data_IF_303692936171
#
_entry.id   IF_303692936171
#
_cell.length_a   1.000
_cell.length_b   1.000
_cell.length_c   1.000
_cell.angle_alpha   90.00
_cell.angle_beta   90.00
_cell.angle_gamma   90.00
#
_symmetry.space_group_name_H-M   'P 1'
#
loop_
_entity.id
_entity.type
_entity.pdbx_description
1 polymer ?
#
# COMPACT_ATOMS: atom_id res chain seq x y z
N UNK A 1 -20.22 3.02 -7.37
CA UNK A 1 -19.24 1.70 -9.19
C UNK A 1 -18.28 2.14 -9.81
N UNK A 2 -16.88 2.09 -9.42
CA UNK A 2 -16.21 3.06 -9.57
C UNK A 2 -15.15 2.11 -10.35
N UNK A 3 -14.82 2.23 -11.89
CA UNK A 3 -13.66 1.03 -13.16
C UNK A 3 -13.89 1.53 -14.22
N UNK A 4 -14.26 2.95 -14.59
CA UNK A 4 -14.13 3.71 -15.83
C UNK A 4 -12.72 3.27 -16.44
N UNK A 5 -11.48 3.63 -15.38
CA UNK A 5 -10.18 3.52 -15.64
C UNK A 5 -9.52 2.34 -16.03
N UNK A 6 -9.82 1.49 -15.18
CA UNK A 6 -9.54 0.10 -15.12
C UNK A 6 -10.60 -0.71 -15.57
N UNK A 7 -11.25 -1.08 -17.05
CA UNK A 7 -12.11 -2.20 -17.15
C UNK A 7 -12.11 -3.79 -16.53
N UNK A 8 -11.17 -3.63 -17.27
CA UNK A 8 -10.47 -5.32 -16.44
C UNK A 8 -10.45 -5.72 -15.06
N UNK A 9 -10.98 -4.91 -14.04
CA UNK A 9 -11.09 -5.19 -13.13
C UNK A 9 -12.62 -4.74 -12.16
N UNK A 10 -13.29 -4.81 -13.19
CA UNK A 10 -14.79 -5.02 -13.13
C UNK A 10 -15.31 -6.14 -12.85
N UNK A 11 -14.61 -7.05 -13.73
CA UNK A 11 -14.38 -8.76 -13.72
C UNK A 11 -13.65 -9.04 -13.39
N UNK A 12 -13.21 -9.39 -11.92
CA UNK A 12 -12.17 -9.90 -11.80
C UNK A 12 -12.35 -11.42 -11.32
N UNK A 13 -11.78 -12.18 -12.24
CA UNK A 13 -11.49 -13.90 -11.92
C UNK A 13 -11.25 -14.23 -10.63
N UNK A 14 -12.59 -14.85 -10.07
CA UNK A 14 -12.48 -16.02 -8.74
C UNK A 14 -11.67 -16.75 -9.12
N UNK A 15 -10.80 -16.67 -7.92
CA UNK A 15 -9.51 -17.47 -7.45
C UNK A 15 -10.05 -19.23 -7.30
N UNK A 16 -9.66 -20.22 -8.11
CA UNK A 16 -9.93 -21.48 -7.88
C UNK A 16 -9.90 -21.74 -6.38
N UNK A 17 -8.70 -21.20 -6.19
CA UNK A 17 -8.44 -21.33 -4.65
C UNK A 17 -7.98 -20.35 -3.75
N UNK A 18 -9.30 -19.64 -2.70
CA UNK A 18 -8.74 -18.66 -2.27
C UNK A 18 -7.88 -19.25 -1.13
N UNK A 19 -7.16 -17.97 -1.44
CA UNK A 19 -5.88 -18.37 0.06
C UNK A 19 -6.54 -18.49 1.52
N UNK A 20 -6.16 -19.31 2.46
CA UNK A 20 -6.62 -19.31 3.58
C UNK A 20 -5.53 -18.18 4.28
N UNK A 21 -6.27 -17.42 4.62
CA UNK A 21 -5.33 -16.29 5.49
C UNK A 21 -5.53 -16.58 7.07
N UNK A 22 -4.51 -17.09 7.57
CA UNK A 22 -4.54 -17.24 9.12
C UNK A 22 -4.36 -15.72 10.17
N UNK A 23 -4.00 -15.00 9.20
CA UNK A 23 -3.89 -13.76 9.77
C UNK A 23 -5.11 -12.45 9.41
N UNK A 24 -4.97 -11.20 9.89
CA UNK A 24 -5.78 -10.14 9.07
C UNK A 24 -4.69 -9.58 7.98
N UNK A 25 -5.07 -8.86 7.29
CA UNK A 25 -4.27 -7.87 6.59
C UNK A 25 -3.63 -6.95 6.85
N UNK A 26 -2.36 -6.64 6.49
CA UNK A 26 -1.45 -5.26 7.14
C UNK A 26 -2.04 -3.81 6.94
N UNK A 27 -2.65 -3.49 8.21
CA UNK A 27 -3.16 -1.93 8.35
C UNK A 27 -2.21 -0.91 8.11
N UNK A 28 -1.00 -0.69 7.13
CA UNK A 28 0.15 0.13 7.13
C UNK A 28 -0.66 1.25 6.02
N UNK A 29 -0.60 2.38 6.39
CA UNK A 29 -0.27 3.37 5.60
C UNK A 29 0.44 3.69 4.49
N UNK A 30 0.60 3.74 3.43
CA UNK A 30 1.30 3.72 2.12
C UNK A 30 2.53 2.06 2.40
N UNK A 31 1.90 1.31 3.22
CA UNK A 31 2.63 0.05 3.76
C UNK A 31 3.67 0.43 4.53
N UNK A 32 4.02 1.37 5.01
CA UNK A 32 4.80 2.22 6.11
C UNK A 32 4.53 2.12 7.51
N UNK A 33 3.77 3.45 7.44
CA UNK A 33 3.48 3.46 9.03
C UNK A 33 2.03 2.62 9.33
N UNK A 34 1.70 2.56 10.63
CA UNK A 34 0.35 2.01 11.18
C UNK A 34 -0.36 3.15 11.48
N UNK A 35 -1.65 2.65 11.09
CA UNK A 35 -2.88 3.66 11.09
C UNK A 35 -3.47 4.08 12.62
N UNK A 36 -2.71 3.17 13.17
CA UNK A 36 -3.35 3.22 14.85
C UNK A 36 -2.94 4.47 15.40
N UNK A 37 -1.56 5.30 15.05
CA UNK A 37 -1.38 6.62 15.76
C UNK A 37 -1.19 7.82 14.91
N UNK A 38 -1.90 8.58 14.97
CA UNK A 38 -1.32 9.83 13.70
C UNK A 38 -0.19 10.48 14.38
N UNK A 39 0.66 10.36 15.10
CA UNK A 39 1.70 10.92 15.57
C UNK A 39 2.89 9.21 14.91
N UNK A 40 3.27 9.30 13.99
CA UNK A 40 4.29 8.29 13.49
C UNK A 40 5.61 8.09 14.31
N UNK A 41 5.58 7.19 15.24
CA UNK A 41 6.88 6.54 16.26
C UNK A 41 7.56 5.62 15.43
N UNK A 42 6.90 4.42 14.53
CA UNK A 42 7.23 3.75 13.81
C UNK A 42 6.76 3.87 12.59
N UNK A 43 8.15 3.17 11.82
CA UNK A 43 7.71 2.92 10.28
C UNK A 43 8.15 1.46 10.27
N UNK A 44 7.78 0.72 8.82
CA UNK A 44 7.92 -0.45 8.44
C UNK A 44 8.44 -0.73 7.00
N UNK A 45 9.66 -1.23 6.79
CA UNK A 45 9.93 -0.54 5.43
C UNK A 45 10.75 -2.33 4.72
N UNK A 46 10.20 -2.51 3.64
CA UNK A 46 10.90 -3.67 2.86
C UNK A 46 9.46 -5.08 2.96
N UNK A 47 8.49 -5.07 3.73
CA UNK A 47 7.62 -5.58 3.57
C UNK A 47 6.46 -5.59 2.26
N UNK A 48 6.50 -4.77 1.76
CA UNK A 48 5.48 -4.78 1.02
C UNK A 48 6.58 -5.81 -0.74
N UNK A 49 5.85 -6.46 -1.18
CA UNK A 49 6.72 -7.22 -2.43
C UNK A 49 6.52 -6.32 -3.54
N UNK A 50 7.78 -5.99 -3.70
CA UNK A 50 8.10 -4.68 -5.04
C UNK A 50 8.91 -5.64 -6.20
N UNK A 51 8.56 -5.17 -7.31
CA UNK A 51 9.77 -5.68 -8.41
C UNK A 51 11.34 -5.73 -8.15
N UNK A 52 11.79 -4.24 -7.63
CA UNK A 52 13.38 -4.15 -7.47
C UNK A 52 13.29 -3.18 -5.98
N UNK A 53 13.30 -4.50 -4.87
CA UNK A 53 13.75 -4.00 -3.62
C UNK A 53 14.57 -2.83 -2.92
N UNK A 54 15.71 -3.13 -4.05
CA UNK A 54 16.77 -1.71 -3.55
C UNK A 54 16.48 -0.58 -3.94
N UNK A 55 15.72 -0.16 -5.30
CA UNK A 55 15.27 1.22 -5.55
C UNK A 55 13.60 1.47 -4.83
N UNK A 56 13.31 0.78 -4.42
CA UNK A 56 12.20 1.21 -3.41
C UNK A 56 12.61 1.15 -1.96
N UNK A 57 13.76 0.80 -1.21
CA UNK A 57 14.51 0.79 -0.09
C UNK A 57 15.09 1.83 0.27
N UNK A 58 15.22 2.57 -0.66
CA UNK A 58 15.63 4.67 -0.99
C UNK A 58 14.27 5.26 -0.91
N UNK A 59 13.38 5.24 -1.36
CA UNK A 59 12.29 5.90 -1.80
C UNK A 59 11.42 5.93 -0.46
N UNK A 60 11.43 4.35 0.12
CA UNK A 60 10.52 4.14 1.66
C UNK A 60 11.26 4.47 2.52
N UNK A 61 13.08 4.82 2.53
CA UNK A 61 13.50 5.59 3.85
C UNK A 61 12.97 6.77 3.86
N UNK A 62 13.34 7.49 2.69
CA UNK A 62 12.82 9.06 2.56
C UNK A 62 11.38 9.07 2.98
N UNK A 63 10.72 8.72 2.37
CA UNK A 63 9.44 8.85 2.83
C UNK A 63 9.07 8.79 4.40
N UNK A 64 9.65 7.60 4.94
CA UNK A 64 9.36 7.22 6.03
C UNK A 64 10.70 8.07 7.50
N UNK A 65 11.01 8.32 7.37
CA UNK A 65 12.19 9.38 7.49
C UNK A 65 10.97 10.79 8.06
N UNK A 66 10.72 11.51 6.70
CA UNK A 66 10.45 12.38 6.30
C UNK A 66 8.77 12.62 7.33
N UNK A 67 8.30 11.68 7.61
CA UNK A 67 6.70 10.91 8.35
C UNK A 67 7.50 11.08 9.81
N UNK A 68 8.42 10.12 10.41
CA UNK A 68 8.77 10.35 11.56
C UNK A 68 9.45 11.95 11.99
N UNK A 69 10.11 12.79 11.62
CA UNK A 69 10.62 13.80 11.48
C UNK A 69 9.74 15.00 11.32
N UNK A 70 8.13 14.83 10.82
CA UNK A 70 7.46 15.61 10.36
C UNK A 70 7.46 16.26 9.94
N UNK A 71 8.31 16.61 8.70
CA UNK A 71 8.18 17.02 7.39
C UNK A 71 7.20 16.77 6.85
N UNK A 72 6.90 15.48 6.76
CA UNK A 72 5.22 15.50 5.82
C UNK A 72 4.29 15.23 6.90
N UNK A 73 3.75 16.05 7.01
CA UNK A 73 2.09 15.40 7.91
C UNK A 73 1.10 14.69 7.54
N UNK A 74 1.18 13.34 7.66
CA UNK A 74 0.44 12.53 8.20
C UNK A 74 -1.11 12.63 7.46
N UNK A 75 -2.19 12.62 7.34
CA UNK A 75 -3.82 12.30 7.17
C UNK A 75 -4.11 11.97 8.47
N UNK A 76 -5.30 12.46 8.77
CA UNK A 76 -6.14 11.98 10.10
C UNK A 76 -6.50 10.39 9.63
N UNK A 77 -6.29 9.97 11.09
CA UNK A 77 -6.47 8.30 10.88
C UNK A 77 -7.42 7.49 10.18
N UNK A 78 -8.46 8.34 10.19
CA UNK A 78 -9.73 7.86 8.95
C UNK A 78 -9.23 7.68 7.92
N UNK A 79 -9.05 8.74 7.26
CA UNK A 79 -8.32 8.85 5.58
C UNK A 79 -7.45 7.37 5.78
N UNK A 80 -6.35 7.65 6.41
CA UNK A 80 -5.27 6.39 6.38
C UNK A 80 -6.06 5.31 6.48
N UNK A 81 -7.21 4.57 7.10
CA UNK A 81 -7.56 3.49 7.16
C UNK A 81 -8.81 3.25 6.21
N UNK A 82 -9.09 4.00 5.53
CA UNK A 82 -10.23 4.18 4.13
C UNK A 82 -8.86 3.91 2.78
N UNK A 83 -7.74 5.02 3.02
CA UNK A 83 -7.01 4.48 2.04
C UNK A 83 -6.49 3.23 2.14
N UNK A 84 -6.31 2.17 3.14
CA UNK A 84 -5.39 1.11 3.28
C UNK A 84 -6.29 0.19 2.63
N UNK A 85 -8.00 0.19 2.56
CA UNK A 85 -9.42 0.04 2.54
C UNK A 85 -9.13 0.04 1.21
N UNK A 86 -9.12 0.76 0.62
CA UNK A 86 -9.21 1.04 -0.94
C UNK A 86 -7.85 0.28 -1.55
N UNK A 87 -7.32 0.34 -0.90
CA UNK A 87 -5.52 -0.29 -1.53
C UNK A 87 -5.16 -1.95 -1.85
N UNK A 88 -6.29 -2.22 -0.55
CA UNK A 88 -6.10 -3.75 0.19
C UNK A 88 -7.18 -4.19 -1.28
N UNK A 89 -8.14 -3.51 -1.04
CA UNK A 89 -9.33 -3.68 -1.81
C UNK A 89 -8.81 -4.09 -3.69
N UNK A 90 -8.09 -2.83 -4.01
CA UNK A 90 -7.72 -2.65 -5.46
C UNK A 90 -6.61 -4.22 -5.32
N UNK A 91 -5.71 -4.46 -4.64
CA UNK A 91 -4.58 -5.24 -4.67
C UNK A 91 -5.36 -6.65 -4.61
N UNK A 92 -6.57 -7.14 -3.75
CA UNK A 92 -7.16 -8.36 -4.15
C UNK A 92 -7.82 -8.55 -5.65
N UNK A 93 -8.78 -7.86 -6.05
CA UNK A 93 -8.75 -7.59 -7.79
C UNK A 93 -7.64 -7.81 -8.48
N UNK A 94 -6.59 -6.82 -8.49
CA UNK A 94 -6.00 -7.15 -9.29
C UNK A 94 -4.95 -8.24 -9.48
N UNK A 95 -5.08 -8.88 -8.50
CA UNK A 95 -3.89 -10.02 -7.87
C UNK A 95 -4.58 -11.15 -7.02
N UNK A 96 -5.41 -12.04 -8.13
CA UNK A 96 -6.58 -12.66 -7.29
C UNK A 96 -5.27 -13.71 -6.43
N UNK A 97 -4.50 -14.93 -6.34
CA UNK A 97 -3.73 -15.22 -5.85
C UNK A 97 -3.03 -14.70 -4.80
N UNK A 98 -2.24 -13.77 -4.70
CA UNK A 98 -0.98 -13.08 -4.22
C UNK A 98 -1.85 -11.50 -3.21
N UNK A 99 -2.67 -10.84 -3.91
CA UNK A 99 -3.35 -9.72 -3.45
C UNK A 99 -4.03 -9.64 -1.88
N UNK A 100 -4.21 -10.81 -1.68
CA UNK A 100 -5.07 -11.12 -0.41
C UNK A 100 -4.16 -10.92 1.08
N UNK A 101 -2.95 -11.20 0.99
CA UNK A 101 -2.00 -10.85 1.83
C UNK A 101 -1.71 -8.97 2.26
N UNK A 102 -2.15 -8.35 1.15
CA UNK A 102 -2.31 -6.92 1.19
C UNK A 102 -0.97 -5.75 1.00
N UNK A 103 -0.21 -7.03 0.38
CA UNK A 103 1.36 -6.21 0.54
C UNK A 103 2.37 -6.83 -0.58
N UNK A 104 1.29 -7.01 -2.04
CA UNK A 104 1.57 -7.43 -2.98
C UNK A 104 1.93 -6.18 -3.84
N UNK A 105 2.55 -5.39 -4.58
CA UNK A 105 1.78 -4.33 -5.19
C UNK A 105 3.75 -4.63 -6.79
N UNK A 106 4.00 -6.12 -7.02
CA UNK A 106 4.41 -5.99 -7.59
C UNK A 106 4.98 -5.19 -8.99
N UNK A 107 4.14 -5.49 -9.65
CA UNK A 107 3.85 -4.68 -11.24
C UNK A 107 3.12 -3.30 -10.81
N UNK A 108 3.03 -2.62 -10.10
CA UNK A 108 2.54 -1.52 -9.94
C UNK A 108 3.52 -0.35 -8.79
N UNK A 109 5.26 -1.40 -9.22
CA UNK A 109 6.04 -0.49 -8.23
C UNK A 109 6.18 0.92 -8.63
N UNK A 110 6.07 1.24 -9.88
CA UNK A 110 6.30 3.00 -10.41
C UNK A 110 5.24 3.64 -9.76
N UNK A 111 4.33 3.15 -10.29
CA UNK A 111 3.07 4.22 -9.15
C UNK A 111 2.67 4.08 -8.01
N UNK A 112 3.47 3.52 -7.17
CA UNK A 112 3.71 3.04 -5.84
C UNK A 112 4.69 4.42 -5.04
N UNK A 113 6.17 4.06 -5.96
CA UNK A 113 6.91 5.03 -6.18
C UNK A 113 6.18 6.63 -6.22
N UNK A 114 5.60 6.91 -7.32
CA UNK A 114 5.58 8.18 -7.76
C UNK A 114 4.38 8.56 -6.57
N UNK A 115 3.78 7.66 -6.28
CA UNK A 115 2.64 8.25 -5.12
C UNK A 115 3.70 8.80 -3.78
N UNK A 116 4.53 8.16 -3.40
CA UNK A 116 5.39 8.60 -2.46
C UNK A 116 6.19 9.48 -2.60
N UNK A 117 6.52 9.72 -3.93
CA UNK A 117 7.47 10.89 -4.23
C UNK A 117 6.44 12.02 -4.57
N UNK A 118 5.36 12.10 -4.65
CA UNK A 118 3.91 13.51 -4.39
C UNK A 118 4.23 14.01 -3.56
N UNK A 119 3.66 12.93 -2.54
CA UNK A 119 3.36 13.19 -0.50
C UNK A 119 4.45 13.84 -0.31
N UNK A 120 5.99 13.63 -0.73
CA UNK A 120 7.25 14.32 -0.92
C UNK A 120 6.99 15.51 -1.19
N UNK A 121 6.44 15.73 -2.17
CA UNK A 121 6.83 16.89 -3.18
C UNK A 121 7.68 17.24 -3.98
N UNK A 122 7.95 15.87 -4.98
CA UNK A 122 8.93 15.55 -6.07
C UNK A 122 8.39 15.47 -6.95
#
# INVERSE_FOLDING_TARGET
>A
KCTPRYPLLANTPTPHHPPKLSTTPFSLYRNIFPTASTTPTIAFLGRTQLANHTYNAEIQSLYAISGLDGTITLPPQAEMEKDVARVNAWMKRRYPTKGWSSNFLFFDVVGYTDRLLEDLGM
#
